data_IF_008842264543
#
_entry.id   IF_008842264543
#
_cell.length_a   1.000
_cell.length_b   1.000
_cell.length_c   1.000
_cell.angle_alpha   90.00
_cell.angle_beta   90.00
_cell.angle_gamma   90.00
#
_symmetry.space_group_name_H-M   'P 1'
#
loop_
_entity.id
_entity.type
_entity.pdbx_description
1 polymer ?
#
# COMPACT_ATOMS: atom_id res chain seq x y z
N UNK A 1 -24.27 -7.93 -23.94
CA UNK A 1 -22.97 -7.59 -23.31
C UNK A 1 -22.29 -8.35 -23.76
N UNK A 2 -20.63 -7.72 -24.19
CA UNK A 2 -19.89 -8.13 -23.97
C UNK A 2 -19.14 -9.28 -22.65
N UNK A 3 -18.38 -10.66 -22.91
CA UNK A 3 -18.23 -11.12 -21.97
C UNK A 3 -17.25 -10.51 -20.82
N UNK A 4 -16.71 -9.36 -20.89
CA UNK A 4 -15.84 -8.57 -20.18
C UNK A 4 -17.19 -7.53 -18.93
N UNK A 5 -18.17 -7.57 -19.60
CA UNK A 5 -19.72 -6.73 -19.03
C UNK A 5 -20.37 -8.10 -18.02
N UNK A 6 -20.32 -9.29 -19.02
CA UNK A 6 -20.80 -10.49 -18.24
C UNK A 6 -19.38 -11.09 -16.99
N UNK A 7 -18.80 -10.84 -17.16
CA UNK A 7 -17.70 -10.53 -15.91
C UNK A 7 -17.88 -10.32 -14.77
N UNK A 8 -17.66 -8.72 -15.15
CA UNK A 8 -18.19 -7.64 -14.03
C UNK A 8 -19.86 -8.42 -12.94
N UNK A 9 -20.77 -8.71 -13.78
CA UNK A 9 -21.98 -9.00 -13.17
C UNK A 9 -21.73 -9.84 -12.23
N UNK A 10 -21.04 -11.19 -12.80
CA UNK A 10 -20.73 -12.29 -11.85
C UNK A 10 -20.02 -11.88 -11.18
N UNK A 11 -18.96 -11.12 -11.10
CA UNK A 11 -18.36 -10.99 -9.68
C UNK A 11 -18.95 -9.97 -8.69
N UNK A 12 -19.91 -8.86 -9.21
CA UNK A 12 -20.60 -8.39 -8.14
C UNK A 12 -21.78 -9.09 -7.42
N UNK A 13 -22.12 -10.09 -8.04
CA UNK A 13 -23.18 -11.03 -8.00
C UNK A 13 -22.45 -12.05 -6.47
N UNK A 14 -21.35 -12.20 -6.84
CA UNK A 14 -20.80 -13.40 -5.87
C UNK A 14 -20.49 -12.48 -4.90
N UNK A 15 -19.74 -11.09 -4.75
CA UNK A 15 -20.14 -10.27 -3.46
C UNK A 15 -20.85 -9.95 -2.46
N UNK A 16 -22.10 -9.97 -3.30
CA UNK A 16 -23.45 -8.82 -2.98
C UNK A 16 -23.57 -10.77 -2.25
N UNK A 17 -23.69 -11.82 -2.29
CA UNK A 17 -24.48 -13.05 -1.84
C UNK A 17 -23.26 -12.91 -0.38
N UNK A 18 -21.74 -12.64 -0.85
CA UNK A 18 -21.21 -13.18 0.69
C UNK A 18 -21.56 -11.61 1.56
N UNK A 19 -21.76 -10.22 0.99
CA UNK A 19 -22.25 -9.59 1.78
C UNK A 19 -23.66 -9.30 2.00
N UNK A 20 -24.41 -10.09 1.94
CA UNK A 20 -25.93 -10.45 1.80
C UNK A 20 -26.14 -9.87 3.49
N UNK A 21 -25.00 -10.59 4.53
CA UNK A 21 -25.71 -10.67 6.33
C UNK A 21 -25.47 -9.02 6.39
N UNK A 22 -24.42 -8.26 5.90
CA UNK A 22 -23.36 -6.35 6.44
C UNK A 22 -25.30 -5.80 5.72
N UNK A 23 -26.07 -6.31 4.72
CA UNK A 23 -27.35 -5.80 3.71
C UNK A 23 -26.32 -4.46 3.14
N UNK A 24 -25.33 -5.15 2.62
CA UNK A 24 -24.19 -4.14 2.10
C UNK A 24 -24.36 -4.37 0.07
N UNK A 25 -24.87 -3.93 -0.50
CA UNK A 25 -24.57 -3.83 -2.16
C UNK A 25 -23.42 -2.75 -2.31
N UNK A 26 -22.83 -3.77 -3.15
CA UNK A 26 -21.14 -3.08 -3.97
C UNK A 26 -22.00 -2.50 -5.50
N UNK A 27 -23.08 -2.80 -6.08
CA UNK A 27 -23.31 -2.49 -7.39
C UNK A 27 -23.44 -1.07 -7.35
N UNK A 28 -24.17 -0.44 -6.85
CA UNK A 28 -23.92 1.50 -6.65
C UNK A 28 -22.48 1.90 -6.95
N UNK A 29 -21.74 1.57 -6.18
CA UNK A 29 -20.00 1.50 -6.25
C UNK A 29 -19.58 1.85 -7.11
N UNK A 30 -19.95 0.70 -8.10
CA UNK A 30 -18.89 -0.34 -8.86
C UNK A 30 -19.23 0.12 -10.42
N UNK A 31 -20.51 0.41 -10.53
CA UNK A 31 -21.34 -0.11 -12.08
C UNK A 31 -20.47 0.85 -12.89
N UNK A 32 -20.39 2.24 -12.82
CA UNK A 32 -20.12 2.96 -13.32
C UNK A 32 -18.44 3.85 -12.86
N UNK A 33 -17.85 2.90 -11.82
CA UNK A 33 -16.10 3.76 -11.15
C UNK A 33 -15.66 3.48 -12.23
N UNK A 34 -15.43 2.76 -13.20
CA UNK A 34 -14.05 2.43 -14.50
C UNK A 34 -14.45 1.91 -15.64
N UNK A 35 -14.74 3.34 -16.76
CA UNK A 35 -15.23 2.67 -18.25
C UNK A 35 -14.43 1.45 -19.00
N UNK A 36 -15.76 0.23 -18.42
CA UNK A 36 -14.98 -1.10 -19.19
C UNK A 36 -14.63 -0.59 -20.49
N UNK A 37 -15.36 0.04 -21.18
CA UNK A 37 -14.95 0.07 -22.86
C UNK A 37 -13.61 0.77 -22.75
N UNK A 38 -12.58 1.15 -22.19
CA UNK A 38 -11.82 1.87 -22.31
C UNK A 38 -10.68 0.86 -21.79
N UNK A 39 -10.77 -0.39 -21.04
CA UNK A 39 -9.73 -1.21 -20.74
C UNK A 39 -8.85 -1.71 -21.81
N UNK A 40 -9.69 -1.90 -22.93
CA UNK A 40 -8.70 -2.49 -24.17
C UNK A 40 -8.08 -1.41 -24.71
N UNK A 41 -7.74 -0.59 -24.22
CA UNK A 41 -6.60 0.69 -24.44
C UNK A 41 -5.55 0.55 -23.68
N UNK A 42 -5.40 -0.39 -22.51
CA UNK A 42 -3.95 -0.59 -22.08
C UNK A 42 -3.65 -1.88 -21.77
N UNK A 43 -2.29 -2.09 -22.45
CA UNK A 43 -1.59 -2.91 -22.11
C UNK A 43 -1.28 -3.37 -20.06
N UNK A 44 -1.04 -4.93 -19.86
CA UNK A 44 -0.49 -5.34 -18.29
C UNK A 44 0.92 -5.25 -18.86
N UNK A 45 1.50 -5.80 -17.46
CA UNK A 45 2.80 -5.69 -17.95
C UNK A 45 3.56 -6.58 -16.67
N UNK A 46 4.05 -7.71 -16.55
CA UNK A 46 5.30 -8.75 -15.76
C UNK A 46 6.37 -8.63 -15.67
N UNK A 47 7.02 -9.01 -14.63
CA UNK A 47 8.52 -8.59 -14.30
C UNK A 47 8.57 -10.07 -14.45
N UNK A 48 10.19 -9.89 -14.78
CA UNK A 48 11.48 -11.10 -15.03
C UNK A 48 12.50 -10.75 -14.34
N UNK A 49 12.79 -11.67 -13.10
CA UNK A 49 14.14 -11.40 -12.66
C UNK A 49 14.85 -12.52 -12.53
N UNK A 50 16.40 -12.68 -11.75
CA UNK A 50 16.84 -13.74 -11.59
C UNK A 50 16.19 -14.52 -9.99
N UNK A 51 15.60 -13.65 -9.57
CA UNK A 51 15.74 -13.55 -8.08
C UNK A 51 14.36 -13.68 -7.71
N UNK A 52 13.16 -14.66 -8.16
CA UNK A 52 12.38 -14.55 -7.72
C UNK A 52 11.79 -15.61 -8.86
N UNK A 53 11.22 -16.55 -8.27
CA UNK A 53 10.40 -17.45 -9.20
C UNK A 53 9.24 -16.85 -10.43
N UNK A 54 9.46 -17.35 -11.52
CA UNK A 54 8.34 -17.05 -12.62
C UNK A 54 7.10 -18.02 -12.92
N UNK A 55 6.05 -17.61 -12.08
CA UNK A 55 4.66 -18.69 -12.76
C UNK A 55 3.69 -17.33 -12.65
N UNK A 56 3.14 -17.51 -14.00
CA UNK A 56 2.04 -16.89 -14.05
C UNK A 56 0.70 -17.50 -14.58
N UNK A 57 -0.28 -17.57 -13.91
CA UNK A 57 -1.32 -18.21 -15.06
C UNK A 57 -2.34 -16.77 -15.01
N UNK A 58 -2.97 -16.32 -16.15
CA UNK A 58 -4.26 -15.66 -16.26
C UNK A 58 -5.15 -16.41 -17.49
N UNK A 59 -6.19 -16.31 -17.03
CA UNK A 59 -7.51 -17.00 -17.06
C UNK A 59 -8.85 -16.34 -17.14
N UNK A 60 -9.51 -15.68 -18.55
CA UNK A 60 -10.41 -15.28 -17.71
C UNK A 60 -11.01 -14.49 -17.34
N UNK A 61 -9.75 -13.38 -17.36
CA UNK A 61 -9.53 -12.25 -16.60
C UNK A 61 -9.44 -10.90 -17.68
N UNK A 62 -9.67 -10.16 -17.20
CA UNK A 62 -8.85 -8.29 -17.86
C UNK A 62 -7.68 -7.52 -16.86
N UNK A 63 -6.88 -7.66 -17.53
CA UNK A 63 -5.46 -7.02 -16.46
C UNK A 63 -5.09 -5.22 -17.09
N UNK A 64 -5.86 -4.49 -17.00
CA UNK A 64 -5.98 -3.31 -18.28
C UNK A 64 -5.00 -2.47 -17.22
N UNK A 65 -3.71 -2.50 -17.56
CA UNK A 65 -3.14 -1.16 -16.99
C UNK A 65 -2.49 -1.69 -15.96
N UNK A 66 -2.26 -3.06 -15.53
CA UNK A 66 -2.07 -4.24 -14.26
C UNK A 66 -0.42 -4.04 -14.30
N UNK A 67 0.52 -4.35 -13.54
CA UNK A 67 1.53 -4.80 -13.14
C UNK A 67 1.64 -5.70 -12.59
N UNK A 68 2.49 -6.84 -12.84
CA UNK A 68 2.38 -8.27 -12.01
C UNK A 68 4.07 -8.63 -11.91
N UNK A 69 4.42 -9.47 -10.56
CA UNK A 69 5.84 -9.60 -9.89
C UNK A 69 5.69 -10.55 -9.56
N UNK A 70 6.94 -12.31 -9.75
CA UNK A 70 6.40 -13.51 -8.50
C UNK A 70 5.57 -14.19 -9.38
N UNK A 71 4.94 -15.21 -8.70
CA UNK A 71 3.97 -15.87 -8.88
C UNK A 71 2.39 -15.99 -8.21
N UNK A 72 1.77 -15.87 -9.34
CA UNK A 72 0.56 -15.21 -9.38
C UNK A 72 -0.40 -15.88 -10.32
N UNK A 73 -1.61 -15.93 -10.02
CA UNK A 73 -2.64 -16.73 -10.15
C UNK A 73 -3.51 -15.57 -10.53
N UNK A 74 -4.13 -15.69 -11.61
CA UNK A 74 -5.45 -14.69 -12.02
C UNK A 74 -6.50 -15.25 -12.29
N UNK A 75 -7.87 -15.58 -12.28
CA UNK A 75 -9.28 -16.49 -12.61
C UNK A 75 -10.01 -15.69 -12.30
N UNK A 76 -11.47 -15.67 -13.75
CA UNK A 76 -12.34 -14.67 -13.68
C UNK A 76 -12.46 -13.64 -12.83
N UNK A 77 -11.11 -12.54 -12.82
CA UNK A 77 -11.39 -11.44 -12.59
C UNK A 77 -10.64 -10.18 -13.46
N UNK A 78 -10.80 -9.04 -12.90
CA UNK A 78 -10.70 -7.73 -13.67
C UNK A 78 -9.94 -6.97 -12.79
N UNK A 79 -8.69 -6.54 -13.21
CA UNK A 79 -7.53 -6.34 -12.07
C UNK A 79 -7.03 -4.77 -13.41
N UNK A 80 -7.87 -3.98 -13.00
CA UNK A 80 -7.33 -2.23 -13.36
C UNK A 80 -6.41 -1.57 -13.17
N UNK A 81 -5.40 -1.37 -13.55
CA UNK A 81 -3.83 -0.15 -13.32
C UNK A 81 -3.77 -0.57 -11.60
N UNK A 82 -3.79 -2.06 -11.36
CA UNK A 82 -3.28 -2.29 -9.97
C UNK A 82 -1.87 -3.10 -10.03
N UNK A 83 -1.09 -3.07 -9.24
CA UNK A 83 0.15 -3.38 -8.82
C UNK A 83 -0.28 -4.97 -7.96
N UNK A 84 0.26 -5.97 -8.75
CA UNK A 84 0.63 -7.51 -7.35
C UNK A 84 1.74 -7.58 -7.58
N UNK A 85 2.60 -7.49 -6.09
CA UNK A 85 3.77 -7.51 -6.09
C UNK A 85 4.23 -8.93 -5.72
N UNK A 86 4.53 -9.69 -5.70
CA UNK A 86 4.64 -11.58 -4.97
C UNK A 86 6.47 -11.33 -4.87
N UNK A 87 7.29 -9.88 -4.63
CA UNK A 87 8.52 -10.25 -4.44
C UNK A 87 8.93 -10.25 -2.90
N UNK A 88 8.16 -10.24 -2.27
CA UNK A 88 7.92 -10.86 -0.69
C UNK A 88 7.58 -12.32 -0.29
N UNK A 89 7.07 -13.05 -1.39
CA UNK A 89 6.56 -14.08 -1.22
C UNK A 89 7.13 -15.74 -0.39
N UNK A 90 6.85 -16.38 0.45
CA UNK A 90 7.77 -17.13 1.12
C UNK A 90 7.97 -18.35 -0.27
N UNK A 91 9.29 -18.46 0.17
CA UNK A 91 10.13 -19.59 -0.75
C UNK A 91 9.62 -21.18 0.30
N UNK A 92 9.96 -22.33 -0.73
CA UNK A 92 9.62 -23.90 -0.35
C UNK A 92 11.05 -23.73 0.21
N UNK A 93 11.05 -24.17 1.79
CA UNK A 93 12.02 -24.48 2.95
C UNK A 93 11.73 -23.59 3.67
N UNK A 94 11.35 -22.38 3.92
CA UNK A 94 11.47 -21.05 4.84
C UNK A 94 10.83 -21.64 6.09
N UNK A 95 10.47 -21.63 6.97
CA UNK A 95 9.78 -21.42 8.06
C UNK A 95 9.14 -20.50 8.29
N UNK A 96 7.82 -20.24 8.30
CA UNK A 96 6.82 -19.66 9.19
C UNK A 96 6.46 -19.78 10.85
N UNK A 97 7.23 -18.95 11.79
CA UNK A 97 7.18 -18.43 12.67
C UNK A 97 5.44 -17.98 13.11
N UNK A 98 4.64 -18.71 14.12
CA UNK A 98 3.50 -18.89 14.64
C UNK A 98 3.11 -19.00 16.15
N UNK A 99 3.17 -18.34 16.82
CA UNK A 99 3.00 -17.89 18.43
C UNK A 99 4.33 -19.45 19.11
N UNK A 100 4.20 -20.60 19.14
CA UNK A 100 4.94 -21.46 19.67
C UNK A 100 5.28 -22.61 18.22
N UNK A 101 4.61 -22.27 17.59
CA UNK A 101 5.08 -23.51 15.89
C UNK A 101 5.80 -23.04 15.04
N UNK A 102 6.58 -24.03 14.76
CA UNK A 102 7.43 -23.57 13.41
C UNK A 102 6.75 -24.77 12.32
N UNK A 103 5.99 -23.57 11.20
CA UNK A 103 5.54 -23.99 10.35
C UNK A 103 6.61 -24.68 8.99
N UNK A 104 7.21 -25.20 8.46
CA UNK A 104 7.60 -25.22 7.49
C UNK A 104 7.32 -25.55 6.08
N UNK A 105 7.37 -24.29 5.04
CA UNK A 105 6.91 -24.26 3.72
C UNK A 105 7.31 -25.08 2.70
N UNK A 106 6.10 -26.07 2.03
CA UNK A 106 6.71 -26.92 1.68
C UNK A 106 6.70 -26.74 0.31
N UNK A 107 6.17 -25.53 -0.31
CA UNK A 107 6.09 -25.22 -1.34
C UNK A 107 5.84 -23.11 -1.86
N UNK A 108 6.66 -23.52 -2.57
CA UNK A 108 6.74 -21.31 -3.20
C UNK A 108 5.23 -21.13 -3.02
N UNK A 109 5.26 -19.67 -2.05
CA UNK A 109 3.49 -19.10 -1.97
C UNK A 109 3.69 -18.60 -3.30
N UNK A 110 2.21 -18.44 -3.73
CA UNK A 110 1.96 -18.05 -4.51
C UNK A 110 0.94 -16.95 -4.01
N UNK A 111 0.26 -15.95 -4.87
CA UNK A 111 -0.77 -14.54 -4.91
C UNK A 111 -1.86 -15.56 -5.56
N UNK A 112 -3.49 -15.61 -5.40
CA UNK A 112 -3.78 -16.47 -6.12
C UNK A 112 -5.06 -15.40 -5.82
N UNK A 113 -5.81 -14.69 -6.95
CA UNK A 113 -6.93 -13.93 -7.38
C UNK A 113 -7.90 -14.73 -7.80
N UNK A 114 -9.40 -14.25 -7.40
CA UNK A 114 -10.38 -15.11 -8.28
C UNK A 114 -11.77 -14.58 -7.88
N UNK A 115 -12.85 -14.22 -9.01
CA UNK A 115 -13.60 -13.79 -8.80
C UNK A 115 -13.81 -12.39 -8.17
N UNK A 116 -12.85 -11.80 -8.67
CA UNK A 116 -12.74 -10.13 -7.70
C UNK A 116 -12.64 -9.22 -9.14
N UNK A 117 -12.49 -8.32 -8.64
CA UNK A 117 -12.28 -6.71 -8.90
C UNK A 117 -11.60 -5.74 -8.65
N UNK A 118 -10.56 -5.65 -8.62
CA UNK A 118 -9.14 -4.80 -8.13
C UNK A 118 -9.06 -3.38 -8.85
N UNK A 119 -9.00 -2.10 -8.56
CA UNK A 119 -8.95 -0.95 -8.84
C UNK A 119 -7.88 0.00 -8.37
N UNK A 120 -6.80 0.05 -9.33
CA UNK A 120 -5.90 0.64 -8.67
C UNK A 120 -5.20 0.38 -7.42
N UNK A 121 -5.21 -0.83 -6.99
CA UNK A 121 -4.73 -1.67 -5.92
C UNK A 121 -3.54 -1.71 -5.85
N UNK A 122 -2.55 -1.71 -4.58
CA UNK A 122 -1.48 -2.42 -4.55
C UNK A 122 -2.17 -3.70 -3.41
N UNK A 123 -1.34 -4.64 -4.22
CA UNK A 123 -1.25 -6.38 -3.10
C UNK A 123 0.13 -6.61 -3.13
N UNK A 124 0.51 -6.84 -2.02
CA UNK A 124 1.99 -6.99 -1.78
C UNK A 124 2.08 -7.37 -0.33
N UNK A 125 3.27 -7.98 0.23
CA UNK A 125 3.98 -8.59 0.66
C UNK A 125 2.86 -10.19 1.26
N UNK A 126 3.42 -10.99 2.22
CA UNK A 126 3.07 -12.65 2.37
C UNK A 126 1.97 -12.68 2.99
N UNK A 127 1.36 -14.02 2.47
CA UNK A 127 0.29 -14.64 3.78
C UNK A 127 0.71 -14.59 5.68
N UNK A 128 -0.27 -13.97 6.17
CA UNK A 128 -0.04 -14.10 7.16
C UNK A 128 -0.66 -14.80 8.23
N UNK A 129 -1.90 -15.59 7.40
CA UNK A 129 -2.33 -16.80 7.86
C UNK A 129 -1.85 -17.76 7.86
N UNK A 130 -1.64 -18.49 8.95
CA UNK A 130 -0.89 -20.03 9.70
C UNK A 130 -1.80 -20.99 8.71
N UNK A 131 -3.47 -20.76 8.28
CA UNK A 131 -3.72 -21.33 7.73
C UNK A 131 -4.04 -21.85 6.48
N UNK A 132 -3.30 -20.78 5.64
CA UNK A 132 -2.91 -20.46 4.12
C UNK A 132 -1.43 -20.17 3.55
N UNK A 133 -0.78 -20.52 4.12
CA UNK A 133 0.63 -20.05 4.03
C UNK A 133 1.55 -20.32 2.91
N UNK A 134 1.48 -21.59 2.20
CA UNK A 134 1.78 -21.41 0.66
C UNK A 134 0.87 -20.66 0.06
N UNK A 135 -0.37 -19.75 0.25
CA UNK A 135 -1.16 -18.97 -0.74
C UNK A 135 -2.14 -17.75 -0.39
N UNK A 136 -1.04 -17.08 -0.56
CA UNK A 136 -1.77 -15.51 -0.89
C UNK A 136 -3.06 -15.46 -1.28
N UNK A 137 -4.16 -15.88 -0.59
CA UNK A 137 -6.00 -15.81 -1.58
C UNK A 137 -6.12 -14.24 -1.61
N UNK A 138 -7.50 -13.81 -2.64
CA UNK A 138 -7.63 -12.78 -3.17
C UNK A 138 -9.04 -13.48 -3.70
N UNK A 139 -10.37 -13.46 -3.00
CA UNK A 139 -11.44 -14.28 -3.18
C UNK A 139 -12.39 -13.22 -3.38
N UNK A 140 -13.69 -13.62 -3.96
CA UNK A 140 -14.73 -12.61 -3.93
C UNK A 140 -14.55 -11.07 -3.16
N UNK A 141 -13.52 -10.54 -4.27
CA UNK A 141 -13.43 -9.39 -3.25
C UNK A 141 -13.58 -8.00 -4.49
N UNK A 142 -14.05 -7.13 -3.93
CA UNK A 142 -13.87 -5.77 -5.02
C UNK A 142 -13.26 -4.71 -3.54
N UNK A 143 -12.48 -3.88 -4.82
CA UNK A 143 -11.49 -2.71 -3.92
C UNK A 143 -11.67 -1.58 -5.17
N UNK A 144 -11.65 -0.83 -4.31
CA UNK A 144 -11.76 0.37 -4.79
C UNK A 144 -10.34 1.24 -5.32
N UNK A 145 -10.37 2.66 -5.94
CA UNK A 145 -9.13 2.92 -5.92
C UNK A 145 -8.23 3.29 -4.46
N UNK A 146 -7.12 2.82 -5.01
CA UNK A 146 -5.57 3.11 -4.48
C UNK A 146 -5.65 2.40 -2.86
N UNK A 147 -6.63 1.53 -2.65
CA UNK A 147 -7.12 0.54 -1.74
C UNK A 147 -5.29 -0.37 -1.48
N UNK A 148 -5.12 -0.51 -0.76
CA UNK A 148 -3.60 -1.47 -0.14
C UNK A 148 -4.29 -3.33 0.19
N UNK A 149 -3.30 -4.15 -0.32
CA UNK A 149 -3.83 -5.68 0.43
C UNK A 149 -2.75 -5.94 0.90
N UNK A 150 -2.25 -5.87 1.95
CA UNK A 150 -0.64 -5.88 2.60
C UNK A 150 -0.39 -6.98 2.81
N UNK A 151 -0.19 -8.47 2.41
CA UNK A 151 -0.23 -9.72 3.63
C UNK A 151 -1.38 -10.16 4.41
N UNK A 152 -2.56 -9.54 3.37
CA UNK A 152 -4.12 -9.37 4.10
C UNK A 152 -4.83 -11.03 3.27
N UNK A 153 -4.81 -12.23 3.35
CA UNK A 153 -5.84 -13.03 2.41
C UNK A 153 -7.01 -12.83 2.84
N UNK A 154 -7.90 -12.85 2.07
CA UNK A 154 -9.16 -12.27 1.66
C UNK A 154 -10.25 -12.59 1.60
N UNK A 155 -11.58 -12.79 1.37
CA UNK A 155 -12.31 -13.50 0.86
C UNK A 155 -13.92 -13.10 1.33
N UNK A 156 -14.84 -12.67 -0.01
CA UNK A 156 -16.19 -12.19 0.24
C UNK A 156 -16.27 -10.56 1.11
N UNK A 157 -15.18 -9.64 0.40
CA UNK A 157 -15.07 -8.47 1.24
C UNK A 157 -15.35 -7.56 -0.20
N UNK A 158 -15.23 -6.22 0.71
CA UNK A 158 -15.38 -4.76 -0.18
C UNK A 158 -14.66 -3.98 0.86
N UNK A 159 -13.41 -3.09 -0.03
CA UNK A 159 -12.50 -1.79 0.28
C UNK A 159 -12.70 -1.11 -0.59
N UNK A 160 -12.70 0.21 0.63
CA UNK A 160 -13.14 1.54 -0.16
C UNK A 160 -11.60 2.72 -0.64
N UNK A 161 -11.92 3.38 -0.95
CA UNK A 161 -10.73 4.27 -1.79
C UNK A 161 -9.99 4.98 -0.41
N UNK A 162 -9.04 4.23 -0.83
CA UNK A 162 -7.47 4.29 0.07
C UNK A 162 -7.63 4.12 1.22
N UNK A 163 -8.17 2.90 1.38
CA UNK A 163 -8.29 1.45 2.41
C UNK A 163 -6.98 0.96 2.49
N UNK A 164 -6.32 0.22 3.63
CA UNK A 164 -5.57 -0.63 3.92
C UNK A 164 -6.00 -1.60 5.06
N UNK A 165 -5.59 -2.64 4.25
CA UNK A 165 -5.56 -4.52 5.59
C UNK A 165 -4.17 -4.58 5.49
N UNK A 166 -3.79 -4.66 6.52
CA UNK A 166 -2.43 -4.87 6.86
C UNK A 166 -2.22 -6.23 7.84
N UNK A 167 -1.54 -7.48 7.44
CA UNK A 167 -1.51 -8.51 8.12
C UNK A 167 -2.22 -8.95 8.72
N UNK A 168 -3.48 -8.70 8.39
CA UNK A 168 -5.26 -9.57 8.36
C UNK A 168 -5.67 -10.60 7.63
N UNK A 169 -6.18 -11.43 7.66
CA UNK A 169 -7.22 -12.47 7.26
C UNK A 169 -8.73 -11.99 7.51
N UNK A 170 -9.26 -11.40 5.92
CA UNK A 170 -10.43 -11.36 6.19
C UNK A 170 -11.59 -11.38 5.37
N UNK A 171 -12.70 -11.69 6.02
CA UNK A 171 -14.33 -12.62 5.54
C UNK A 171 -15.11 -11.75 5.39
N UNK A 172 -15.68 -11.92 4.47
CA UNK A 172 -17.03 -11.28 4.43
C UNK A 172 -17.58 -9.72 5.15
N UNK A 173 -16.06 -8.93 4.76
CA UNK A 173 -16.15 -7.31 5.53
C UNK A 173 -15.93 -6.32 4.43
N UNK A 174 -16.64 -5.33 4.76
CA UNK A 174 -17.09 -4.20 4.36
C UNK A 174 -15.92 -2.78 4.89
N UNK A 175 -14.95 -2.16 4.31
CA UNK A 175 -13.89 -1.49 4.82
C UNK A 175 -13.75 -0.26 4.53
N UNK A 176 -14.44 0.57 5.15
CA UNK A 176 -14.67 2.24 4.83
C UNK A 176 -13.68 2.60 4.07
N UNK A 177 -13.60 3.86 3.74
CA UNK A 177 -13.09 4.90 2.36
C UNK A 177 -11.64 5.45 3.37
N UNK A 178 -10.44 5.29 3.12
CA UNK A 178 -9.34 5.93 4.51
C UNK A 178 -9.53 4.67 5.68
N UNK A 179 -9.89 4.05 5.82
CA UNK A 179 -9.92 3.13 7.26
C UNK A 179 -8.44 1.85 6.56
N UNK A 180 -7.85 1.79 7.91
CA UNK A 180 -6.50 1.37 7.90
C UNK A 180 -6.62 0.21 9.00
N UNK A 181 -6.65 -1.37 8.65
CA UNK A 181 -7.04 -2.53 9.29
C UNK A 181 -6.09 -3.17 9.62
N UNK A 182 -5.41 -3.73 11.10
CA UNK A 182 -4.26 -4.41 11.17
C UNK A 182 -5.22 -5.01 12.82
N UNK A 183 -5.81 -6.31 12.27
CA UNK A 183 -6.60 -7.01 13.33
C UNK A 183 -6.26 -8.43 13.19
N UNK A 184 -5.12 -9.08 12.65
CA UNK A 184 -4.89 -10.53 12.90
C UNK A 184 -5.77 -11.19 12.12
N UNK A 185 -6.98 -11.27 12.54
CA UNK A 185 -8.31 -12.29 11.73
C UNK A 185 -9.22 -11.16 11.81
N UNK A 186 -10.17 -11.06 11.17
CA UNK A 186 -11.48 -10.16 11.10
C UNK A 186 -12.70 -11.07 10.10
N UNK A 187 -13.84 -10.98 10.34
CA UNK A 187 -15.01 -11.59 10.02
C UNK A 187 -16.52 -10.60 10.20
N UNK A 188 -17.47 -10.84 8.98
CA UNK A 188 -18.18 -9.98 8.96
C UNK A 188 -18.25 -8.95 9.50
N UNK A 189 -17.34 -7.96 9.17
CA UNK A 189 -17.91 -6.57 9.95
C UNK A 189 -18.13 -5.08 8.72
N UNK A 190 -18.74 -4.48 9.59
CA UNK A 190 -18.65 -3.01 8.84
C UNK A 190 -18.04 -1.75 9.07
N UNK A 191 -17.09 -1.67 8.73
CA UNK A 191 -15.99 -0.62 9.32
C UNK A 191 -16.10 0.70 8.57
N UNK A 192 -16.91 1.51 9.52
CA UNK A 192 -16.76 3.26 8.77
C UNK A 192 -15.81 3.70 8.41
N UNK A 193 -15.79 4.45 7.01
CA UNK A 193 -14.81 5.31 7.01
C UNK A 193 -14.22 6.09 8.10
N UNK A 194 -12.76 6.47 7.79
CA UNK A 194 -11.56 6.99 8.41
C UNK A 194 -11.71 6.06 9.73
N UNK A 195 -11.34 4.82 9.96
CA UNK A 195 -11.42 3.75 11.07
C UNK A 195 -9.90 3.68 10.92
N UNK A 196 -8.82 3.85 12.20
CA UNK A 196 -7.69 3.37 12.19
C UNK A 196 -7.62 2.23 13.44
N UNK A 197 -7.21 1.06 12.67
CA UNK A 197 -7.50 0.32 14.04
C UNK A 197 -6.51 -0.73 14.22
N UNK A 198 -5.60 -0.77 14.91
CA UNK A 198 -4.20 -1.83 14.94
C UNK A 198 -4.42 -2.51 16.32
N UNK A 199 -4.37 -3.96 16.33
CA UNK A 199 -4.61 -4.58 17.89
C UNK A 199 -4.34 -6.21 17.53
N UNK A 200 -3.28 -6.23 18.68
CA UNK A 200 -2.37 -7.65 19.07
C UNK A 200 -3.76 -8.04 20.00
N UNK A 201 -4.70 -9.50 19.96
CA UNK A 201 -5.20 -10.01 20.62
C UNK A 201 -4.39 -9.91 21.93
N UNK A 202 -4.65 -9.57 23.13
CA UNK A 202 -3.88 -10.03 24.88
C UNK A 202 -2.99 -9.52 24.45
N UNK A 203 -2.61 -7.88 23.74
CA UNK A 203 -1.51 -7.22 24.03
C UNK A 203 -2.00 -5.90 24.32
N UNK A 204 -2.48 -5.10 23.00
CA UNK A 204 -2.95 -3.82 22.81
C UNK A 204 -4.34 -4.06 22.17
N UNK A 205 -4.63 -2.75 21.88
CA UNK A 205 -5.87 -2.08 20.95
C UNK A 205 -5.77 -0.67 20.56
N UNK A 206 -5.00 -0.77 19.86
CA UNK A 206 -4.83 1.14 18.93
C UNK A 206 -6.54 0.89 18.41
N UNK A 207 -7.40 2.10 18.37
CA UNK A 207 -8.15 2.45 17.87
C UNK A 207 -8.39 4.00 17.81
N UNK A 208 -8.66 4.41 16.78
CA UNK A 208 -8.81 6.10 15.58
C UNK A 208 -9.85 5.67 14.93
N UNK A 209 -10.79 7.13 15.53
CA UNK A 209 -11.96 7.34 14.30
C UNK A 209 -11.75 9.04 14.00
N UNK A 210 -11.92 9.05 12.75
CA UNK A 210 -11.90 10.53 11.80
C UNK A 210 -13.07 11.48 12.47
N UNK A 211 -12.94 12.63 12.10
CA UNK A 211 -14.18 13.08 11.81
C UNK A 211 -14.86 13.49 10.85
N UNK A 212 -15.71 12.70 10.62
CA UNK A 212 -16.35 12.62 9.17
C UNK A 212 -16.74 13.83 8.36
N UNK A 213 -17.37 14.87 9.19
CA UNK A 213 -17.26 16.25 8.87
C UNK A 213 -16.12 16.96 7.95
N UNK A 214 -14.52 16.25 8.79
CA UNK A 214 -13.61 16.94 7.71
C UNK A 214 -12.30 16.31 7.14
N UNK A 215 -12.83 14.78 7.36
CA UNK A 215 -12.21 13.83 6.76
C UNK A 215 -12.27 13.76 4.84
N UNK A 216 -14.11 14.41 4.63
CA UNK A 216 -14.57 14.76 3.67
C UNK A 216 -13.80 15.40 2.81
N UNK A 217 -13.22 16.60 3.44
CA UNK A 217 -12.16 17.34 2.34
C UNK A 217 -11.41 16.69 1.81
N UNK A 218 -10.72 15.71 2.60
CA UNK A 218 -9.38 14.71 1.76
C UNK A 218 -10.03 13.57 0.76
N UNK A 219 -11.13 13.12 1.26
CA UNK A 219 -11.67 11.84 0.69
C UNK A 219 -13.01 11.57 1.29
N UNK A 220 -13.81 11.50 0.10
CA UNK A 220 -15.60 11.08 0.15
C UNK A 220 -15.68 10.01 -1.14
N UNK A 221 -16.50 9.15 -0.87
CA UNK A 221 -17.21 7.92 -1.74
C UNK A 221 -18.45 8.19 -1.91
N UNK A 222 -19.25 8.51 -2.40
CA UNK A 222 -20.47 8.20 -2.63
C UNK A 222 -20.74 6.71 -3.25
N UNK A 223 -21.78 6.31 -3.69
CA UNK A 223 -23.23 5.51 -4.51
C UNK A 223 -23.04 6.41 -5.62
N UNK A 224 -22.81 5.58 -6.57
CA UNK A 224 -22.85 6.02 -7.99
C UNK A 224 -21.60 7.17 -8.59
N UNK A 225 -20.37 7.59 -7.58
CA UNK A 225 -19.96 8.72 -7.89
C UNK A 225 -18.67 7.96 -8.00
N UNK A 226 -17.61 8.74 -8.60
CA UNK A 226 -15.95 8.29 -8.20
C UNK A 226 -15.08 9.00 -6.73
N UNK A 227 -14.75 8.40 -6.17
CA UNK A 227 -14.31 9.13 -5.02
C UNK A 227 -13.30 10.77 -5.50
N UNK A 228 -13.97 11.40 -4.76
CA UNK A 228 -13.35 13.02 -4.79
C UNK A 228 -12.42 13.27 -3.91
N UNK A 229 -12.28 14.70 -3.40
CA UNK A 229 -11.56 14.93 -2.49
C UNK A 229 -9.50 14.75 -3.04
N UNK A 230 -9.27 15.64 -1.79
CA UNK A 230 -7.81 16.32 -1.94
C UNK A 230 -6.82 14.99 -2.81
N UNK A 231 -6.80 14.19 -1.85
CA UNK A 231 -6.66 12.91 -2.26
C UNK A 231 -5.98 12.46 -3.54
N UNK A 232 -7.92 12.52 -3.99
CA UNK A 232 -7.75 12.23 -5.73
C UNK A 232 -7.22 13.37 -6.60
N UNK A 233 -7.85 14.42 -6.31
CA UNK A 233 -7.20 15.87 -7.18
C UNK A 233 -5.44 15.76 -6.64
N UNK A 234 -4.91 15.00 -6.18
CA UNK A 234 -3.27 15.47 -5.84
C UNK A 234 -2.61 14.12 -6.31
N UNK A 235 -3.10 12.86 -6.48
CA UNK A 235 -3.15 12.06 -7.70
C UNK A 235 -2.87 11.93 -9.23
N UNK A 236 -3.92 12.49 -9.19
CA UNK A 236 -4.10 12.53 -10.95
C UNK A 236 -3.98 13.61 -11.58
N UNK A 237 -3.89 15.03 -10.97
CA UNK A 237 -2.90 15.98 -10.88
C UNK A 237 -1.42 15.55 -11.75
N UNK A 238 -0.82 14.56 -10.85
CA UNK A 238 0.18 14.02 -11.54
C UNK A 238 0.57 12.76 -12.31
N UNK A 239 -1.10 12.06 -12.85
CA UNK A 239 -0.98 10.92 -13.55
C UNK A 239 -0.25 10.65 -15.06
N UNK A 240 0.00 12.28 -15.45
CA UNK A 240 0.34 12.26 -16.69
C UNK A 240 2.00 12.26 -16.68
N UNK A 241 2.63 12.35 -15.34
CA UNK A 241 4.38 12.29 -15.47
C UNK A 241 4.42 10.86 -15.29
N UNK A 242 3.34 9.83 -14.96
CA UNK A 242 3.58 8.38 -14.93
C UNK A 242 3.47 7.79 -16.53
N UNK A 243 2.81 8.50 -17.41
CA UNK A 243 2.06 8.35 -18.68
C UNK A 243 3.62 8.39 -18.99
N UNK A 244 4.37 8.99 -19.26
CA UNK A 244 5.48 9.62 -19.80
C UNK A 244 6.85 8.33 -19.85
N UNK A 245 6.89 7.58 -18.78
CA UNK A 245 7.28 6.44 -18.63
C UNK A 245 7.00 4.91 -19.01
N UNK A 246 5.93 4.65 -19.38
CA UNK A 246 5.79 3.96 -20.41
C UNK A 246 5.97 3.82 -21.91
N UNK A 247 6.36 5.31 -21.98
CA UNK A 247 6.62 5.51 -23.93
C UNK A 247 8.19 5.17 -24.09
N UNK A 248 8.85 4.86 -23.22
CA UNK A 248 10.28 5.30 -23.45
C UNK A 248 11.11 4.12 -23.29
N UNK A 249 11.86 3.35 -24.58
CA UNK A 249 11.90 2.15 -23.79
C UNK A 249 13.77 2.43 -22.95
N UNK A 250 14.42 3.46 -23.08
CA UNK A 250 15.39 4.27 -22.11
C UNK A 250 15.09 5.82 -21.88
N UNK A 251 15.05 5.35 -20.55
CA UNK A 251 15.01 6.47 -20.14
C UNK A 251 16.35 7.20 -19.38
N UNK A 252 16.94 8.54 -19.85
CA UNK A 252 17.98 9.08 -19.35
C UNK A 252 17.93 9.19 -18.01
N UNK A 253 18.53 8.86 -16.73
CA UNK A 253 18.41 9.08 -15.71
C UNK A 253 18.41 10.55 -14.94
N UNK A 254 17.53 11.19 -14.66
CA UNK A 254 17.99 12.79 -14.56
C UNK A 254 18.43 13.04 -12.94
N UNK A 255 19.23 11.85 -12.48
CA UNK A 255 19.64 11.99 -10.99
C UNK A 255 21.17 10.93 -11.16
N UNK A 256 22.07 11.17 -10.55
CA UNK A 256 23.00 9.71 -10.22
C UNK A 256 22.40 9.39 -9.15
N UNK A 257 22.59 7.66 -9.60
CA UNK A 257 22.19 6.72 -8.32
C UNK A 257 23.54 5.93 -8.06
N UNK A 258 24.12 6.10 -6.68
CA UNK A 258 24.79 4.88 -6.45
C UNK A 258 24.58 3.46 -6.55
N UNK A 259 25.60 3.02 -6.72
CA UNK A 259 25.87 1.41 -7.23
C UNK A 259 24.96 0.50 -6.08
N UNK A 260 24.66 1.06 -4.45
CA UNK A 260 24.36 0.60 -3.44
C UNK A 260 23.11 0.97 -3.75
N UNK A 261 22.40 1.53 -4.01
CA UNK A 261 20.72 2.12 -4.22
C UNK A 261 19.65 1.71 -5.53
N UNK A 262 18.66 1.88 -5.73
CA UNK A 262 18.27 1.23 -6.54
C UNK A 262 16.91 2.19 -7.04
N UNK A 263 17.18 2.54 -8.19
CA UNK A 263 15.88 3.83 -8.87
C UNK A 263 14.98 2.48 -9.79
N UNK A 264 13.74 1.97 -9.49
CA UNK A 264 12.85 2.14 -10.51
C UNK A 264 13.05 2.65 -11.50
N UNK A 265 12.65 1.94 -12.69
CA UNK A 265 12.52 2.50 -14.12
C UNK A 265 11.23 3.26 -14.22
N UNK A 266 10.26 2.48 -13.65
CA UNK A 266 8.64 3.54 -13.42
C UNK A 266 7.98 3.69 -11.97
N UNK A 267 9.69 4.96 -11.44
CA UNK A 267 9.63 5.58 -10.86
C UNK A 267 9.30 7.20 -11.04
N UNK A 268 8.82 8.19 -11.61
CA UNK A 268 9.19 9.90 -11.61
C UNK A 268 10.21 10.44 -10.75
N UNK A 269 11.23 10.52 -11.60
CA UNK A 269 11.91 11.43 -10.70
C UNK A 269 12.16 12.79 -11.50
N UNK A 270 11.67 14.39 -10.74
CA UNK A 270 12.07 15.20 -11.67
C UNK A 270 13.39 16.02 -10.83
N UNK A 271 13.94 17.00 -11.44
CA UNK A 271 15.03 17.23 -11.33
C UNK A 271 15.60 18.10 -9.94
N UNK A 272 16.89 18.39 -9.45
CA UNK A 272 16.93 18.86 -7.80
C UNK A 272 16.47 17.64 -7.23
N UNK A 273 16.65 16.19 -7.60
CA UNK A 273 16.28 15.44 -6.65
C UNK A 273 17.87 14.84 -6.68
N UNK A 274 18.01 13.98 -5.26
CA UNK A 274 19.75 13.79 -5.03
C UNK A 274 19.48 12.19 -3.49
N UNK A 275 19.63 11.76 -4.16
CA UNK A 275 19.59 9.96 -4.13
C UNK A 275 20.89 9.69 -3.58
N UNK A 276 21.00 9.33 -1.92
CA UNK A 276 22.17 8.95 -1.36
C UNK A 276 22.40 6.82 -1.48
N UNK A 277 23.38 6.79 -0.85
CA UNK A 277 23.80 5.02 -0.77
C UNK A 277 22.88 4.59 -0.13
N UNK A 278 22.52 3.18 -0.35
CA UNK A 278 21.36 2.04 0.24
C UNK A 278 20.07 2.88 0.48
N UNK A 279 19.46 3.80 -0.82
CA UNK A 279 18.44 4.04 -0.96
C UNK A 279 17.87 3.39 -2.13
N UNK A 280 15.91 2.73 -1.54
CA UNK A 280 15.05 2.34 -2.24
C UNK A 280 14.40 3.23 -2.95
N UNK A 281 14.35 3.41 -4.32
CA UNK A 281 13.12 4.10 -4.64
C UNK A 281 12.13 3.04 -5.69
N UNK A 282 11.09 2.70 -5.10
CA UNK A 282 10.18 1.53 -5.82
C UNK A 282 9.53 2.12 -6.82
N UNK A 283 9.06 1.31 -7.65
CA UNK A 283 8.39 1.51 -8.78
C UNK A 283 6.60 2.69 -8.68
N UNK A 284 6.34 3.25 -9.17
CA UNK A 284 5.26 4.20 -9.29
C UNK A 284 5.56 5.54 -7.85
N UNK A 285 6.53 5.26 -7.09
CA UNK A 285 7.10 6.37 -6.54
C UNK A 285 7.56 7.97 -6.98
N UNK A 286 6.75 8.90 -6.66
CA UNK A 286 7.38 10.27 -7.21
C UNK A 286 8.24 11.16 -6.31
N UNK A 287 9.24 11.47 -7.12
CA UNK A 287 10.35 12.38 -6.54
C UNK A 287 10.14 13.54 -7.16
N UNK A 288 10.24 14.77 -6.60
CA UNK A 288 10.09 16.15 -7.09
C UNK A 288 11.11 16.86 -6.31
N UNK A 289 12.28 17.19 -6.85
CA UNK A 289 13.50 18.34 -5.58
C UNK A 289 13.06 17.66 -3.79
N UNK A 290 13.93 16.53 -4.46
CA UNK A 290 13.41 15.12 -2.98
C UNK A 290 15.15 15.14 -2.58
N UNK A 291 15.61 15.20 -1.51
CA UNK A 291 17.05 14.84 -0.88
C UNK A 291 16.10 13.46 -0.06
N UNK A 292 16.59 12.06 -0.51
CA UNK A 292 16.94 10.91 0.38
C UNK A 292 18.13 10.71 0.53
N UNK A 293 18.27 10.61 2.37
CA UNK A 293 19.38 10.37 2.91
C UNK A 293 18.98 8.81 2.52
N UNK A 294 20.77 8.53 3.21
CA UNK A 294 21.77 7.10 3.49
C UNK A 294 20.40 6.15 3.95
N UNK A 295 20.30 4.91 3.15
CA UNK A 295 19.06 3.84 3.54
C UNK A 295 17.83 4.28 3.60
N UNK A 296 17.46 5.80 3.11
CA UNK A 296 15.97 6.04 2.87
C UNK A 296 15.31 5.33 1.87
N UNK A 297 13.86 4.80 2.06
CA UNK A 297 12.98 3.87 1.50
C UNK A 297 12.17 5.08 0.87
N UNK A 298 11.53 4.91 -0.45
CA UNK A 298 10.21 5.15 -1.22
C UNK A 298 9.65 4.32 -1.47
N UNK A 299 8.77 3.45 -1.07
CA UNK A 299 8.16 2.54 -1.20
C UNK A 299 6.93 2.66 -2.53
N UNK A 300 6.20 1.54 -3.22
CA UNK A 300 5.13 1.97 -4.35
C UNK A 300 4.16 3.07 -3.54
N UNK A 301 4.07 3.72 -4.83
CA UNK A 301 2.66 5.19 -4.93
C UNK A 301 2.90 6.34 -3.82
N UNK A 302 4.44 6.22 -3.30
CA UNK A 302 4.58 7.35 -2.07
C UNK A 302 5.26 8.64 -3.29
N UNK A 303 4.86 10.08 -2.91
CA UNK A 303 5.19 11.03 -3.31
C UNK A 303 6.46 11.59 -1.94
N UNK A 304 7.33 12.27 -2.53
CA UNK A 304 8.27 12.99 -1.76
C UNK A 304 8.24 14.56 -2.89
N UNK A 305 8.22 15.58 -2.44
CA UNK A 305 7.92 16.67 -3.28
C UNK A 305 8.52 18.23 -2.14
N UNK A 306 9.38 18.33 -2.80
CA UNK A 306 10.10 19.79 -1.77
C UNK A 306 10.70 18.90 -0.91
N UNK A 307 10.91 17.85 -0.44
CA UNK A 307 11.10 17.45 0.78
C UNK A 307 12.98 16.85 1.30
N UNK A 308 13.55 16.88 2.33
CA UNK A 308 14.54 16.21 2.80
C UNK A 308 14.74 15.24 3.97
N UNK A 309 14.76 14.21 3.29
CA UNK A 309 14.80 12.96 4.33
C UNK A 309 16.24 12.84 5.01
N UNK A 310 16.51 12.76 6.29
CA UNK A 310 17.97 12.92 6.95
C UNK A 310 18.66 11.34 6.46
N UNK A 311 18.26 10.53 6.81
CA UNK A 311 18.38 9.14 6.60
C UNK A 311 18.07 7.78 7.14
N UNK A 312 17.55 6.79 6.34
CA UNK A 312 17.23 5.67 7.05
C UNK A 312 15.71 5.82 7.29
N UNK A 313 15.09 6.78 6.91
CA UNK A 313 13.63 7.29 6.59
C UNK A 313 12.73 6.22 5.53
N UNK A 314 11.56 5.65 6.66
CA UNK A 314 10.54 4.92 5.49
C UNK A 314 9.19 5.56 5.00
N UNK A 315 8.76 5.45 3.73
CA UNK A 315 7.88 5.63 3.13
C UNK A 315 6.63 4.48 2.70
N UNK A 316 6.02 4.58 4.05
CA UNK A 316 5.12 3.16 3.45
C UNK A 316 4.42 3.29 2.36
N UNK A 317 4.02 2.36 1.49
CA UNK A 317 2.56 2.94 0.55
C UNK A 317 1.87 3.82 0.67
N UNK A 318 1.64 4.49 -0.65
CA UNK A 318 0.91 5.63 -1.10
C UNK A 318 1.01 6.74 0.24
N UNK A 319 2.18 6.61 0.94
CA UNK A 319 2.77 8.18 1.67
C UNK A 319 2.83 9.63 1.14
N UNK A 320 2.67 10.38 1.49
CA UNK A 320 2.59 11.74 0.48
C UNK A 320 3.54 12.94 1.89
N UNK A 321 4.89 13.20 1.10
CA UNK A 321 5.61 14.28 2.14
C UNK A 321 5.47 15.25 0.66
N UNK A 322 5.47 16.34 1.59
CA UNK A 322 5.27 17.34 0.42
C UNK A 322 5.83 18.71 1.79
N UNK A 323 6.51 19.36 1.21
CA UNK A 323 7.07 20.59 2.04
C UNK A 323 7.56 20.43 3.28
N UNK A 324 8.36 19.35 3.25
CA UNK A 324 8.92 18.99 5.32
C UNK A 324 10.28 18.20 4.92
N UNK A 325 10.76 18.28 6.43
CA UNK A 325 12.00 17.99 6.34
C UNK A 325 11.76 16.73 7.90
N UNK A 326 12.16 15.41 7.73
CA UNK A 326 12.19 14.51 8.50
C UNK A 326 13.59 14.21 8.65
N UNK A 327 13.82 14.17 9.95
CA UNK A 327 15.40 13.92 10.89
C UNK A 327 15.25 11.76 10.65
N UNK A 328 16.43 11.18 11.36
CA UNK A 328 16.58 10.09 10.89
C UNK A 328 15.82 9.15 12.01
N UNK A 329 15.42 7.61 10.96
CA UNK A 329 14.63 6.69 11.11
C UNK A 329 13.14 7.11 11.74
N UNK A 330 12.62 7.85 10.80
CA UNK A 330 11.22 8.18 10.71
C UNK A 330 10.44 7.26 9.92
N UNK A 331 9.42 6.99 10.72
CA UNK A 331 8.35 5.93 9.63
C UNK A 331 7.43 6.63 9.28
N UNK A 332 6.94 6.81 8.03
CA UNK A 332 5.71 7.20 8.06
C UNK A 332 5.15 5.72 7.40
N UNK A 333 3.81 5.68 8.14
CA UNK A 333 2.86 4.76 7.57
C UNK A 333 2.28 4.89 6.18
N UNK A 334 1.02 3.82 5.96
CA UNK A 334 0.74 3.61 4.78
C UNK A 334 -0.23 4.87 4.43
N UNK A 335 -0.43 5.16 3.39
CA UNK A 335 -1.72 6.66 3.02
C UNK A 335 -1.43 7.97 3.44
N UNK A 336 -0.62 7.92 4.70
CA UNK A 336 -0.08 9.30 5.10
C UNK A 336 -0.15 10.32 4.58
N UNK A 337 -0.74 11.58 4.95
CA UNK A 337 -0.48 12.65 3.79
C UNK A 337 -0.02 14.09 4.88
N UNK A 338 1.35 14.01 4.47
CA UNK A 338 2.13 15.25 5.32
C UNK A 338 2.57 16.53 4.80
N UNK A 339 1.74 17.69 4.53
CA UNK A 339 1.94 18.48 3.86
C UNK A 339 2.09 20.04 5.08
N UNK A 340 3.13 20.76 4.77
CA UNK A 340 3.72 21.52 5.26
C UNK A 340 3.55 22.95 3.38
N UNK A 341 3.94 23.77 3.71
CA UNK A 341 4.16 25.03 2.67
C UNK A 341 5.70 25.80 2.62
N UNK A 342 5.58 25.98 1.32
CA UNK A 342 6.87 26.52 1.40
C UNK A 342 7.34 27.65 1.68
N UNK A 343 6.90 28.48 2.62
CA UNK A 343 6.76 29.53 3.94
C UNK A 343 6.74 28.86 4.93
N UNK A 344 6.25 27.92 5.62
CA UNK A 344 5.61 26.80 6.47
C UNK A 344 6.01 25.59 6.61
N UNK A 345 7.29 25.42 6.27
CA UNK A 345 7.41 23.66 6.46
C UNK A 345 6.96 23.13 7.50
N UNK A 346 6.71 21.85 7.51
CA UNK A 346 6.89 20.62 8.81
C UNK A 346 8.07 20.16 8.73
N UNK A 347 8.24 20.28 9.84
CA UNK A 347 9.40 19.51 10.52
C UNK A 347 9.36 17.94 11.42
N UNK A 348 9.99 17.17 11.21
CA UNK A 348 9.23 15.60 11.87
C UNK A 348 10.59 15.22 12.75
N UNK A 349 10.80 14.87 13.80
CA UNK A 349 12.21 15.13 14.60
C UNK A 349 12.29 13.31 14.47
N UNK A 350 13.63 13.32 14.93
CA UNK A 350 14.26 11.63 14.46
C UNK A 350 13.54 10.61 15.53
N UNK A 351 13.52 9.70 14.98
CA UNK A 351 12.88 8.35 15.60
C UNK A 351 11.28 9.03 15.71
N UNK A 352 10.85 9.15 15.28
CA UNK A 352 9.63 9.68 14.81
C UNK A 352 8.43 8.69 14.17
N UNK A 353 7.21 7.79 15.05
CA UNK A 353 6.60 7.14 13.72
C UNK A 353 5.45 7.71 13.94
N UNK A 354 4.85 8.57 12.63
CA UNK A 354 3.98 8.79 11.81
C UNK A 354 2.96 7.30 11.54
N UNK A 355 1.59 7.13 12.29
CA UNK A 355 1.00 6.12 12.53
C UNK A 355 0.19 6.15 10.72
N UNK A 356 0.03 5.12 10.62
CA UNK A 356 -0.99 4.60 9.44
C UNK A 356 -2.23 6.00 8.65
N UNK A 357 -2.04 5.93 8.06
CA UNK A 357 -3.72 6.86 7.63
C UNK A 357 -3.44 8.36 7.95
N UNK A 358 -2.32 8.91 8.78
CA UNK A 358 -2.18 9.69 9.58
C UNK A 358 -1.96 11.64 8.52
N UNK A 359 -3.07 12.15 8.84
CA UNK A 359 -2.97 13.84 7.91
C UNK A 359 -2.15 14.69 8.71
N UNK A 360 -1.56 15.49 8.37
CA UNK A 360 -1.09 16.10 8.75
C UNK A 360 -0.83 17.58 7.71
N UNK A 361 -1.70 18.73 7.47
CA UNK A 361 -1.84 19.45 6.93
C UNK A 361 -2.27 20.91 7.37
N UNK A 362 -0.43 21.29 7.60
CA UNK A 362 -0.14 23.08 8.42
C UNK A 362 -0.39 23.81 7.34
N UNK A 363 -0.87 25.00 7.62
CA UNK A 363 -0.48 26.21 6.59
C UNK A 363 0.51 27.22 7.90
N UNK A 364 0.60 27.06 9.18
CA UNK A 364 1.40 27.25 9.66
C UNK A 364 2.92 26.39 10.13
N UNK A 365 3.95 26.85 9.99
CA UNK A 365 5.04 25.97 10.81
C UNK A 365 5.02 24.72 11.92
N UNK A 366 5.05 23.71 11.47
CA UNK A 366 5.03 22.76 12.57
C UNK A 366 6.04 21.83 12.88
N UNK A 367 6.16 21.56 13.99
CA UNK A 367 7.72 20.89 14.10
C UNK A 367 7.23 19.94 15.22
N UNK A 368 7.23 18.69 15.08
CA UNK A 368 7.10 17.17 15.90
C UNK A 368 8.20 17.25 16.60
N UNK A 369 7.85 16.88 17.78
CA UNK A 369 9.77 16.48 18.71
C UNK A 369 9.88 15.09 18.11
N UNK A 370 11.55 15.24 18.37
CA UNK A 370 12.08 13.50 18.24
C UNK A 370 11.30 12.50 18.78
N UNK A 371 11.14 11.20 18.65
CA UNK A 371 10.51 9.94 19.29
C UNK A 371 9.40 10.00 19.95
N UNK A 372 8.26 10.57 19.03
CA UNK A 372 6.78 10.73 19.35
C UNK A 372 6.36 9.67 17.85
N UNK A 373 5.13 8.95 18.87
CA UNK A 373 3.80 8.47 18.18
C UNK A 373 2.85 9.73 17.54
N UNK A 374 2.57 9.77 16.58
CA UNK A 374 1.50 10.89 15.63
C UNK A 374 0.59 9.95 14.87
N UNK A 375 -0.45 10.56 14.83
CA UNK A 375 -1.82 9.73 14.62
C UNK A 375 -3.03 11.27 13.53
N UNK A 376 -3.79 10.34 12.99
CA UNK A 376 -4.85 10.86 13.27
C UNK A 376 -4.81 12.22 12.10
N UNK A 377 -6.10 13.61 12.36
CA UNK A 377 -5.51 14.63 11.22
C UNK A 377 -5.20 15.67 12.68
N UNK A 378 -3.81 16.45 11.96
CA UNK A 378 -3.58 17.68 12.63
C UNK A 378 -3.57 18.77 11.58
N UNK A 379 -3.77 20.31 11.83
CA UNK A 379 -3.43 21.50 11.17
C UNK A 379 -2.97 22.36 11.72
N UNK A 380 -3.13 22.15 13.22
CA UNK A 380 -2.59 23.03 14.05
C UNK A 380 -1.49 22.62 15.16
N UNK A 381 -1.02 23.50 15.58
CA UNK A 381 -0.26 22.94 17.41
C UNK A 381 -1.31 21.85 18.73
N UNK A 382 -2.45 22.58 18.51
CA UNK A 382 -3.10 22.48 19.46
C UNK A 382 -3.60 20.43 18.91
N UNK A 383 -3.72 20.39 17.78
CA UNK A 383 -4.26 19.39 17.12
C UNK A 383 -3.00 18.54 17.14
N UNK A 384 -2.15 18.67 16.82
CA UNK A 384 -0.58 17.98 17.08
C UNK A 384 -0.59 17.53 18.80
N UNK A 385 -0.97 18.04 19.62
CA UNK A 385 -0.84 18.11 21.40
C UNK A 385 -2.18 17.03 21.87
N UNK A 386 -2.90 16.91 20.77
CA UNK A 386 -3.86 16.00 20.86
C UNK A 386 -3.64 14.66 19.92
N UNK A 387 -2.42 14.77 19.07
CA UNK A 387 -2.84 13.39 18.26
C UNK A 387 -1.13 13.34 18.33
N UNK A 388 -0.68 13.37 19.25
CA UNK A 388 0.69 12.70 19.75
C UNK A 388 1.06 12.46 21.14
N UNK A 389 1.82 11.34 21.25
CA UNK A 389 2.43 10.82 22.47
C UNK A 389 4.25 10.66 22.43
N UNK A 390 4.84 11.48 23.06
CA UNK A 390 5.93 10.48 23.46
C UNK A 390 6.12 9.44 23.74
N UNK A 391 6.93 8.17 22.55
CA UNK A 391 7.26 7.23 22.72
C UNK A 391 7.77 6.36 24.35
N UNK A 392 8.26 7.15 24.77
CA UNK A 392 8.86 7.07 26.45
C UNK A 392 7.48 6.85 27.03
N UNK A 393 6.71 8.06 26.73
CA UNK A 393 5.71 8.22 28.16
C UNK A 393 4.57 7.22 27.48
N UNK A 394 4.24 7.10 26.14
CA UNK A 394 3.42 5.53 25.47
C UNK A 394 4.12 4.30 26.20
N UNK A 395 5.19 4.01 26.66
CA UNK A 395 5.81 2.81 26.94
C UNK A 395 5.31 2.63 27.82
N UNK A 396 4.78 3.54 29.32
CA UNK A 396 4.72 3.73 30.69
C UNK A 396 3.11 3.39 30.93
N UNK A 397 2.01 3.01 30.08
CA UNK A 397 0.99 2.93 29.64
C UNK A 397 0.53 1.10 29.44
N UNK A 398 -0.42 1.10 30.65
CA UNK A 398 -0.50 -0.12 30.78
C UNK A 398 -2.53 -0.11 30.96
N UNK A 399 -3.21 0.67 31.93
CA UNK A 399 -4.22 0.64 32.04
C UNK A 399 -5.48 1.65 30.93
N UNK A 400 -4.86 1.71 29.63
CA UNK A 400 -5.51 2.22 28.88
C UNK A 400 -5.36 3.69 28.86
N UNK A 401 -5.48 4.81 27.43
CA UNK A 401 -5.53 6.20 27.44
C UNK A 401 -6.48 6.11 26.41
N UNK A 402 -7.02 7.10 26.63
CA UNK A 402 -8.30 8.10 25.62
C UNK A 402 -7.45 9.92 25.78
N UNK A 403 -7.49 9.69 24.26
CA UNK A 403 -6.63 10.93 24.04
C UNK A 403 -7.73 11.35 22.49
N UNK A 404 -8.08 12.43 22.62
CA UNK A 404 -9.12 13.01 21.44
C UNK A 404 -9.99 11.68 20.95
N UNK A 405 -9.60 11.38 19.79
CA UNK A 405 -10.74 10.16 18.94
C UNK A 405 -10.13 9.25 19.30
N UNK A 406 -8.86 9.16 19.82
CA UNK A 406 -8.11 7.83 20.48
C UNK A 406 -8.50 7.45 21.17
N UNK A 407 -8.65 5.89 21.41
CA UNK A 407 -8.64 5.31 22.15
C UNK A 407 -7.35 3.55 22.06
N UNK A 408 -6.78 3.56 23.62
CA UNK A 408 -5.44 2.68 23.30
C UNK A 408 -5.74 1.59 24.74
N UNK A 409 -5.93 0.64 24.37
CA UNK A 409 -6.04 -0.47 25.31
C UNK A 409 -4.45 -1.79 25.37
N UNK A 410 -4.09 -1.71 26.51
CA UNK A 410 -2.94 -2.94 26.58
C UNK A 410 -1.62 -2.26 27.30
N UNK A 411 -0.49 -2.79 26.47
CA UNK A 411 0.79 -2.73 26.93
C UNK A 411 1.10 -1.47 25.86
N UNK A 412 1.47 -0.22 26.48
CA UNK A 412 1.47 0.72 25.18
C UNK A 412 3.61 0.57 25.28
N UNK A 413 3.96 -0.84 26.23
CA UNK A 413 6.09 -1.20 25.53
C UNK A 413 5.67 -1.94 24.61
N UNK A 414 4.70 -3.08 24.52
CA UNK A 414 4.74 -3.90 23.79
C UNK A 414 4.29 -3.16 22.16
N UNK A 415 3.37 -2.64 22.33
CA UNK A 415 2.94 -1.63 21.02
C UNK A 415 4.14 -0.99 20.50
N UNK A 416 5.27 0.25 21.52
CA UNK A 416 6.17 0.26 20.77
C UNK A 416 7.31 -0.05 20.34
N UNK A 417 7.41 -1.65 21.11
CA UNK A 417 7.86 -2.46 20.36
C UNK A 417 8.23 -3.29 19.05
N UNK A 418 7.13 -3.52 19.15
CA UNK A 418 6.74 -3.69 17.70
C UNK A 418 6.72 -2.89 16.26
N UNK A 419 6.08 -1.47 16.47
CA UNK A 419 6.69 -0.85 15.78
C UNK A 419 7.79 -0.85 15.20
N UNK A 420 8.92 -0.35 16.49
CA UNK A 420 10.33 -0.40 16.24
C UNK A 420 10.99 -1.97 15.59
N UNK A 421 10.87 -3.16 15.94
CA UNK A 421 10.92 -4.21 15.03
C UNK A 421 10.32 -4.17 13.66
N UNK A 422 9.39 -3.87 13.74
CA UNK A 422 9.00 -3.64 12.10
C UNK A 422 9.65 -2.74 11.32
N UNK A 423 10.06 -1.37 11.95
CA UNK A 423 11.01 -0.21 11.11
C UNK A 423 12.05 -0.90 11.17
N UNK A 424 12.65 -1.40 12.23
CA UNK A 424 13.94 -2.18 11.92
C UNK A 424 14.15 -3.10 10.49
N UNK A 425 13.52 -4.08 10.54
CA UNK A 425 12.81 -4.99 9.80
C UNK A 425 12.65 -4.71 8.19
N UNK A 426 11.68 -4.03 8.24
CA UNK A 426 12.05 -2.94 6.54
C UNK A 426 13.26 -2.67 6.20
N UNK A 427 13.98 -1.39 7.47
CA UNK A 427 15.35 -1.52 6.61
C UNK A 427 16.34 -2.39 6.43
N UNK A 428 16.40 -3.27 6.77
CA UNK A 428 17.13 -4.93 6.85
C UNK A 428 16.88 -5.08 5.59
N UNK A 429 15.56 -5.65 5.23
CA UNK A 429 14.75 -6.26 4.21
C UNK A 429 15.12 -5.56 2.89
N UNK A 430 14.69 -3.76 3.01
CA UNK A 430 15.35 -3.17 1.93
C UNK A 430 17.01 -2.76 1.78
N UNK A 431 17.72 -3.01 2.35
CA UNK A 431 19.31 -3.25 2.30
C UNK A 431 20.02 -2.21 2.41
N UNK A 432 19.32 -1.34 3.75
CA UNK A 432 19.36 0.24 4.13
C UNK A 432 20.92 0.15 5.07
N UNK A 433 21.50 -1.43 5.69
CA UNK A 433 22.10 -1.56 6.46
C UNK A 433 23.50 -1.97 5.34
N UNK A 434 23.22 -2.03 4.03
CA UNK A 434 24.36 -2.54 3.03
C UNK A 434 25.80 -2.24 3.05
N UNK A 435 26.87 -2.83 3.39
CA UNK A 435 28.16 -2.26 3.57
C UNK A 435 28.88 -2.40 2.52
N UNK A 436 28.11 -3.00 1.09
CA UNK A 436 29.70 -3.07 0.36
C UNK A 436 29.84 -4.82 -0.15
N UNK A 437 28.90 -5.41 0.80
CA UNK A 437 28.95 -6.59 1.23
C UNK A 437 28.34 -7.96 1.55
N UNK A 438 27.46 -7.68 3.15
CA UNK A 438 26.69 -8.11 3.85
C UNK A 438 25.74 -6.94 3.53
N UNK A 439 24.58 -7.67 4.13
CA UNK A 439 22.93 -6.64 4.73
C UNK A 439 22.31 -6.31 3.21
N UNK A 440 22.66 -7.48 2.42
CA UNK A 440 22.10 -7.48 0.84
C UNK A 440 20.27 -7.46 0.97
N UNK A 441 19.54 -6.18 0.63
CA UNK A 441 18.31 -6.55 0.70
C UNK A 441 17.89 -5.65 -0.61
N UNK A 442 16.54 -5.85 -1.01
CA UNK A 442 15.77 -5.37 -1.71
C UNK A 442 16.79 -3.91 -2.98
N UNK A 443 17.15 -3.33 -2.51
CA UNK A 443 18.15 -2.18 -2.89
C UNK A 443 19.37 -2.58 -3.87
N UNK A 444 19.57 -3.59 -3.37
CA UNK A 444 20.86 -3.96 -4.55
C UNK A 444 20.31 -5.43 -5.06
N UNK A 445 19.22 -6.07 -4.65
CA UNK A 445 18.72 -7.02 -5.79
C UNK A 445 17.60 -6.48 -6.69
N UNK A 446 16.75 -5.22 -6.35
CA UNK A 446 15.83 -5.00 -7.87
C UNK A 446 16.30 -4.21 -8.84
N UNK A 447 17.80 -3.95 -9.11
CA UNK A 447 18.11 -2.90 -10.26
C UNK A 447 18.02 -3.72 -11.66
N UNK A 448 17.64 -5.87 -11.52
CA UNK A 448 17.87 -5.79 -12.50
C UNK A 448 16.30 -6.59 -12.78
N UNK A 449 15.45 -5.93 -13.10
CA UNK A 449 14.14 -6.17 -13.32
C UNK A 449 13.78 -6.36 -14.47
N UNK A 450 13.10 -7.19 -15.57
CA UNK A 450 12.59 -6.15 -16.74
C UNK A 450 11.37 -6.59 -16.69
N UNK A 451 10.46 -5.72 -17.44
CA UNK A 451 8.99 -5.45 -17.59
C UNK A 451 9.06 -6.33 -18.92
N UNK A 452 7.93 -6.99 -19.27
CA UNK A 452 7.65 -7.39 -20.84
C UNK A 452 5.72 -7.06 -20.79
N UNK A 453 4.68 -6.76 -21.73
CA UNK A 453 4.44 -6.47 -22.02
C UNK A 453 2.63 -7.59 -22.47
N UNK A 454 1.52 -7.54 -22.07
CA UNK A 454 1.15 -8.10 -22.68
C UNK A 454 0.02 -7.55 -22.91
N UNK A 455 -1.40 -7.61 -24.17
CA UNK A 455 -2.04 -7.21 -24.81
C UNK A 455 -3.50 -7.96 -24.58
N UNK A 456 -4.58 -7.84 -24.79
CA UNK A 456 -6.07 -8.09 -24.57
C UNK A 456 -6.88 -8.41 -25.72
N UNK A 457 -7.66 -8.92 -25.90
CA UNK A 457 -8.49 -8.70 -27.37
C UNK A 457 -9.02 -7.95 -27.92
N UNK A 458 -8.51 -7.02 -28.75
CA UNK A 458 -8.85 -5.59 -29.45
C UNK A 458 -10.84 -5.67 -29.74
N UNK A 459 -10.66 -6.41 -30.09
CA UNK A 459 -12.52 -6.40 -30.59
C UNK A 459 -13.04 -7.92 -30.00
N UNK A 460 -14.36 -7.76 -30.78
CA UNK A 460 -15.18 -9.53 -30.50
C UNK A 460 -15.79 -9.29 -29.46
N UNK A 461 -16.75 -10.44 -28.91
CA UNK A 461 -17.45 -10.42 -27.77
C UNK A 461 -15.93 -10.92 -26.58
N UNK A 462 -14.82 -11.30 -26.85
CA UNK A 462 -13.76 -11.03 -25.99
C UNK A 462 -13.22 -9.84 -25.52
N UNK A 463 -13.54 -8.67 -26.42
CA UNK A 463 -13.17 -7.47 -25.95
C UNK A 463 -12.58 -7.39 -24.87
N UNK A 464 -11.06 -6.54 -24.57
CA UNK A 464 -10.84 -6.60 -23.25
C UNK A 464 -10.58 -7.66 -22.21
N UNK A 465 -10.48 -8.59 -22.84
CA UNK A 465 -10.09 -9.83 -22.06
C UNK A 465 -8.97 -10.36 -22.35
N UNK A 466 -8.55 -10.96 -21.71
CA UNK A 466 -6.66 -11.26 -21.85
C UNK A 466 -7.20 -12.71 -22.47
N UNK A 467 -5.87 -13.26 -23.16
CA UNK A 467 -6.81 -14.77 -23.63
C UNK A 467 -5.60 -15.62 -22.33
N UNK A 468 -5.73 -16.75 -22.49
CA UNK A 468 -5.85 -17.96 -21.36
C UNK A 468 -3.95 -17.99 -21.42
N UNK A 469 -2.86 -17.44 -20.36
CA UNK A 469 -1.97 -17.52 -20.89
C UNK A 469 -1.60 -18.34 -19.18
N UNK A 470 0.03 -18.80 -19.81
CA UNK A 470 1.12 -19.01 -18.67
C UNK A 470 2.08 -19.20 -19.34
N UNK A 471 2.90 -18.65 -18.00
CA UNK A 471 4.16 -17.95 -18.14
C UNK A 471 5.01 -18.76 -17.07
N UNK A 472 6.16 -19.26 -17.45
CA UNK A 472 6.94 -20.37 -16.58
C UNK A 472 8.48 -20.33 -17.02
N UNK A 473 9.36 -20.83 -16.23
CA UNK A 473 10.66 -20.64 -15.96
C UNK A 473 11.27 -21.40 -17.79
#
# INVERSE_FOLDING_TARGET
MNELEKLLGRIIQRINVNLRELEYDVSPFIKNLVPLNQMVKFHAFYGITPNHSLDFLFNHSNLAGSYFLGKIQVRNSILYKSDIRGDELKSKGDVFHYQKFEIPITTDEGIDIEDSFLIKTLVHNFSHDPETLEKFFIRDTITSHYANIHGAPMDGSFLGPFSTVDLTTMRDCVIGAFSYIQAGEVDHLNIEPGTVWVRSPDDFNFHYRYPADRLKDYICFDKGAPPKGLFIDFVEDRKEDFGQLFNVFNIEQPASVPESSSLNRFSVIKPKTYISENVMVAQRAYLENAWLGKGANAQEQCYVINSRLDGFDIMAHGAKIIETNLGENVFVGFNSFLRGRTDSRLTVGRDTIIMPHTIIDTKKPLAIPPGHLVWGLITTPDELESNSIALEDLSKIDAGLMKGNMSFEGSGAVFVNAFRERIHHILEANGAFFDGKKNRGHAQKNQNISFNTIQPYPDGELQGLYPAIVIQP
#
